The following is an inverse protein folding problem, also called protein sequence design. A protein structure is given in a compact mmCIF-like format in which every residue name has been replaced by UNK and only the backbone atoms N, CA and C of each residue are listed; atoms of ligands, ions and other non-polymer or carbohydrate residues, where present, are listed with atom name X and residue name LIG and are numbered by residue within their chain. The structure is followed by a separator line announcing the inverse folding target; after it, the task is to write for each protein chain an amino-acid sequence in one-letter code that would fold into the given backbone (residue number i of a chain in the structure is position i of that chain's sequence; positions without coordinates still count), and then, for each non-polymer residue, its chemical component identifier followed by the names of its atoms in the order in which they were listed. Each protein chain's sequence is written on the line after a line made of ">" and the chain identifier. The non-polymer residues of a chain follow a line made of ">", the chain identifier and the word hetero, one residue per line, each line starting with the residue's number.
data_IF_348311879485
#
_entry.id   IF_348311879485
#
_cell.length_a   1.000
_cell.length_b   1.000
_cell.length_c   1.000
_cell.angle_alpha   90.00
_cell.angle_beta   90.00
_cell.angle_gamma   90.00
#
_symmetry.space_group_name_H-M   'P 1'
#
loop_
_entity.id
_entity.type
_entity.pdbx_description
1 polymer ?
#
# COMPACT_ATOMS: atom_id res chain seq x y z
N UNK A 1 10.44 -2.71 18.26
CA UNK A 1 10.79 -3.32 16.87
C UNK A 1 11.95 -2.81 16.55
N UNK A 2 12.65 -3.46 15.84
CA UNK A 2 14.27 -2.90 15.16
C UNK A 2 14.55 -2.87 13.81
N UNK A 3 15.29 -2.67 13.07
CA UNK A 3 15.48 -2.64 11.87
C UNK A 3 17.13 -3.24 11.80
N UNK A 4 16.65 -4.91 11.68
CA UNK A 4 18.48 -4.93 11.50
C UNK A 4 18.38 -5.61 10.19
N UNK A 5 20.07 -5.39 9.29
CA UNK A 5 20.24 -6.21 7.96
C UNK A 5 18.77 -5.56 7.18
N UNK A 6 18.66 -4.47 7.00
CA UNK A 6 17.34 -4.34 6.49
C UNK A 6 16.27 -4.22 6.31
N UNK A 7 15.73 -5.36 7.75
CA UNK A 7 14.65 -6.52 7.76
C UNK A 7 14.22 -5.94 8.83
N UNK A 8 12.71 -5.39 9.74
CA UNK A 8 12.34 -5.77 10.85
C UNK A 8 12.26 -6.86 11.66
N UNK A 9 12.72 -6.62 12.60
CA UNK A 9 12.72 -7.79 13.81
C UNK A 9 11.94 -7.18 14.98
N UNK A 10 11.23 -8.23 15.43
CA UNK A 10 10.32 -8.13 16.37
C UNK A 10 10.89 -8.32 17.78
N UNK A 11 11.29 -7.40 18.56
CA UNK A 11 11.66 -6.93 19.94
C UNK A 11 10.87 -7.63 21.18
N UNK A 12 11.39 -8.46 21.94
CA UNK A 12 10.73 -9.06 23.19
C UNK A 12 9.67 -8.09 23.84
N UNK A 13 9.50 -6.92 23.45
CA UNK A 13 8.43 -6.10 24.17
C UNK A 13 7.60 -5.72 23.66
N UNK A 14 7.39 -6.33 22.17
CA UNK A 14 6.78 -5.73 20.48
C UNK A 14 5.56 -7.01 20.84
N UNK A 15 4.06 -6.21 21.18
CA UNK A 15 3.09 -6.69 20.93
C UNK A 15 2.15 -6.95 19.47
N UNK A 16 3.58 -6.44 18.39
CA UNK A 16 3.04 -6.64 16.93
C UNK A 16 3.98 -7.53 16.11
N UNK A 17 2.93 -8.27 15.57
CA UNK A 17 3.52 -9.36 14.79
C UNK A 17 4.20 -9.04 13.37
N UNK A 18 5.20 -9.31 12.93
CA UNK A 18 6.15 -9.51 12.32
C UNK A 18 6.75 -10.35 11.48
N UNK A 19 6.06 -10.79 10.12
CA UNK A 19 6.12 -11.96 9.13
C UNK A 19 7.07 -11.19 7.90
N UNK A 20 7.75 -12.10 7.00
CA UNK A 20 8.62 -11.51 6.26
C UNK A 20 8.25 -12.75 5.21
N UNK A 21 7.78 -12.08 3.68
CA UNK A 21 7.33 -12.84 2.80
C UNK A 21 7.74 -12.17 1.69
N UNK A 22 8.64 -12.75 1.18
CA UNK A 22 9.59 -12.03 0.05
C UNK A 22 8.78 -11.73 -1.47
N UNK A 23 8.65 -10.75 -2.30
CA UNK A 23 8.14 -9.90 -3.37
C UNK A 23 8.98 -10.47 -4.56
N UNK A 24 8.91 -10.99 -5.48
CA UNK A 24 9.99 -10.54 -6.95
C UNK A 24 9.88 -9.42 -7.80
N UNK A 25 9.08 -8.24 -7.37
CA UNK A 25 8.26 -7.44 -7.72
C UNK A 25 9.54 -6.12 -7.42
N UNK A 26 10.74 -6.12 -7.85
CA UNK A 26 11.78 -5.26 -7.43
C UNK A 26 12.57 -5.10 -8.40
N UNK A 27 13.72 -3.91 -8.31
CA UNK A 27 14.69 -3.83 -8.70
C UNK A 27 15.50 -4.12 -8.03
N UNK A 28 17.11 -2.90 -8.65
CA UNK A 28 18.39 -2.68 -8.17
C UNK A 28 18.18 -2.45 -6.23
N UNK A 29 19.63 -2.41 -5.50
CA UNK A 29 19.49 -1.68 -4.52
C UNK A 29 19.27 -0.36 -5.00
N UNK A 30 18.77 0.43 -3.19
CA UNK A 30 19.47 2.07 -3.67
C UNK A 30 20.28 2.43 -3.78
N UNK A 31 20.89 3.78 -4.13
CA UNK A 31 21.81 4.65 -4.33
C UNK A 31 22.46 4.91 -2.98
N UNK A 32 23.56 5.39 -2.48
CA UNK A 32 23.79 5.75 -1.51
C UNK A 32 23.23 7.40 -1.14
N UNK A 33 23.03 6.75 0.49
CA UNK A 33 22.33 8.06 0.63
C UNK A 33 20.34 8.24 0.71
N UNK A 34 20.32 6.64 0.27
CA UNK A 34 18.68 6.87 -0.17
C UNK A 34 17.82 5.41 0.45
N UNK A 35 16.67 4.97 0.71
CA UNK A 35 15.93 6.26 0.63
C UNK A 35 15.71 7.18 1.58
N UNK A 36 15.22 8.24 1.37
CA UNK A 36 14.70 9.61 2.01
C UNK A 36 13.33 10.18 2.00
N UNK A 37 12.44 8.71 1.80
CA UNK A 37 11.19 9.48 1.41
C UNK A 37 10.23 8.24 1.50
N UNK A 38 9.07 8.61 2.20
CA UNK A 38 8.07 7.87 2.26
C UNK A 38 6.81 7.99 1.39
N UNK A 39 6.27 7.05 0.80
CA UNK A 39 4.68 6.89 0.32
C UNK A 39 4.01 5.99 0.85
N UNK A 40 2.93 6.51 1.32
CA UNK A 40 1.81 5.73 2.07
C UNK A 40 1.08 5.56 1.23
N UNK A 41 0.54 4.17 1.06
CA UNK A 41 -0.65 3.78 0.34
C UNK A 41 -1.68 3.02 1.14
N UNK A 42 -2.66 2.56 0.47
CA UNK A 42 -3.54 1.85 1.38
C UNK A 42 -3.76 0.38 -0.14
N UNK A 43 -4.07 -0.52 0.52
CA UNK A 43 -4.38 -2.04 -0.32
C UNK A 43 -5.41 -1.96 -1.21
N UNK A 44 -6.44 -1.58 -1.06
CA UNK A 44 -7.94 -1.59 -1.39
C UNK A 44 -7.79 -2.95 -1.37
N UNK A 45 -7.50 -4.00 -0.55
CA UNK A 45 -7.77 -5.48 -0.35
C UNK A 45 -8.56 -5.93 0.75
N UNK A 46 -8.68 -7.34 0.22
CA UNK A 46 -9.72 -7.95 1.77
C UNK A 46 -9.46 -8.44 3.20
N UNK A 47 -8.07 -8.16 3.09
CA UNK A 47 -7.25 -8.76 4.06
C UNK A 47 -5.73 -8.19 4.27
N UNK A 48 -5.35 -8.01 4.62
CA UNK A 48 -3.83 -8.14 5.01
C UNK A 48 -2.94 -9.53 4.23
N UNK A 49 -2.86 -10.70 4.27
CA UNK A 49 -2.48 -11.62 3.92
C UNK A 49 -2.85 -11.75 2.12
N UNK A 50 -3.92 -11.68 2.05
CA UNK A 50 -4.42 -11.52 0.62
C UNK A 50 -3.79 -10.28 0.14
N UNK A 51 -3.67 -9.36 0.63
CA UNK A 51 -2.85 -8.06 -0.07
C UNK A 51 -1.48 -8.81 -0.21
N UNK A 52 -1.05 -9.16 0.75
CA UNK A 52 0.77 -9.79 0.74
C UNK A 52 1.01 -10.94 -0.96
N UNK A 53 -0.18 -11.60 -0.80
CA UNK A 53 -0.47 -12.62 -1.80
C UNK A 53 -0.06 -12.17 -3.35
N UNK A 54 -1.24 -10.98 -3.57
CA UNK A 54 -1.19 -10.51 -4.58
C UNK A 54 0.14 -9.38 -4.68
N UNK A 55 0.86 -8.63 -4.12
CA UNK A 55 1.92 -8.25 -3.84
C UNK A 55 3.21 -8.57 -4.43
N UNK A 56 3.15 -9.96 -4.04
CA UNK A 56 4.15 -11.18 -4.57
C UNK A 56 3.90 -11.67 -5.79
N UNK A 57 2.74 -11.90 -6.03
CA UNK A 57 2.65 -12.32 -7.47
C UNK A 57 3.41 -11.56 -8.39
N UNK A 58 4.01 -12.24 -9.46
CA UNK A 58 4.61 -11.47 -10.76
C UNK A 58 3.58 -10.29 -11.48
N UNK A 59 3.20 -11.29 -11.59
CA UNK A 59 1.68 -10.51 -12.86
C UNK A 59 1.38 -9.06 -12.44
N UNK A 60 1.52 -8.80 -10.55
CA UNK A 60 0.64 -7.36 -10.07
C UNK A 60 1.44 -6.61 -10.42
N UNK A 61 2.91 -6.75 -10.89
CA UNK A 61 3.84 -5.68 -11.50
C UNK A 61 3.62 -4.37 -10.86
N UNK A 62 3.66 -4.82 -9.10
CA UNK A 62 3.64 -3.91 -7.76
C UNK A 62 3.61 -4.15 -6.78
N UNK A 63 4.73 -3.71 -6.37
CA UNK A 63 5.12 -3.91 -4.70
C UNK A 63 4.82 -3.07 -3.53
N UNK A 64 5.25 -3.23 -2.31
CA UNK A 64 6.08 -1.91 -1.22
C UNK A 64 6.63 -2.81 -0.43
N UNK A 65 7.64 -2.05 0.60
CA UNK A 65 8.76 -2.47 1.06
C UNK A 65 7.58 -3.50 2.60
N UNK A 66 6.41 -2.99 3.11
CA UNK A 66 5.92 -3.52 3.76
C UNK A 66 4.18 -3.15 3.84
N UNK A 67 3.77 -3.63 4.77
CA UNK A 67 1.96 -3.87 4.69
C UNK A 67 1.86 -3.59 6.17
N UNK A 68 1.19 -2.61 7.04
CA UNK A 68 0.61 -2.84 8.09
C UNK A 68 -1.13 -3.24 8.03
N UNK A 69 -1.14 -4.71 9.48
CA UNK A 69 -2.78 -4.74 9.09
C UNK A 69 -3.64 -3.92 10.46
N UNK A 70 -4.70 -4.31 9.88
CA UNK A 70 -5.57 -2.99 11.15
C UNK A 70 -5.41 -3.41 12.84
N UNK A 71 -5.05 -4.74 13.43
CA UNK A 71 -4.38 -4.87 14.06
C UNK A 71 -2.89 -4.90 14.56
N UNK A 72 -1.94 -3.74 13.31
CA UNK A 72 -0.82 -3.48 14.08
C UNK A 72 0.33 -4.54 13.63
N UNK A 73 -0.61 -5.48 12.89
CA UNK A 73 0.86 -6.78 12.43
C UNK A 73 1.29 -6.24 11.10
N UNK A 74 2.73 -6.49 11.20
CA UNK A 74 3.33 -6.23 9.73
C UNK A 74 3.85 -7.16 9.03
N UNK A 75 3.63 -7.43 7.79
CA UNK A 75 4.07 -8.10 6.51
C UNK A 75 5.21 -6.56 5.89
N UNK A 76 7.03 -7.65 6.22
CA UNK A 76 7.36 -7.09 5.32
C UNK A 76 7.90 -7.88 4.24
N UNK A 77 7.97 -7.05 2.37
CA UNK A 77 8.02 -7.73 1.67
C UNK A 77 9.47 -7.77 0.97
N UNK A 78 10.33 -6.79 1.53
CA UNK A 78 11.63 -6.90 1.18
C UNK A 78 12.35 -6.02 2.16
N UNK A 79 13.65 -6.68 1.94
CA UNK A 79 14.53 -5.15 2.77
C UNK A 79 14.68 -3.85 1.96
N UNK A 80 14.82 -2.82 3.33
CA UNK A 80 14.61 -1.43 2.73
C UNK A 80 15.40 -1.13 2.26
N UNK A 81 16.76 -1.68 1.93
CA UNK A 81 18.01 -0.89 0.73
C UNK A 81 17.42 -1.55 -0.73
N UNK A 82 16.44 -2.33 -0.89
CA UNK A 82 15.93 -2.87 -2.00
C UNK A 82 14.91 -1.98 -2.90
N UNK A 83 14.74 -1.31 -4.19
CA UNK A 83 13.65 -0.60 -4.64
C UNK A 83 12.68 -1.57 -4.80
N UNK A 84 11.18 -0.98 -4.36
CA UNK A 84 10.23 -1.73 -4.81
C UNK A 84 9.76 -0.77 -5.80
N UNK A 85 8.07 -1.29 -6.51
CA UNK A 85 7.32 -0.69 -7.53
C UNK A 85 6.00 -0.61 -7.18
N UNK A 86 6.14 0.27 -6.20
CA UNK A 86 4.56 1.12 -5.79
C UNK A 86 4.27 2.58 -5.80
N UNK A 87 5.13 3.53 -6.69
CA UNK A 87 4.64 4.58 -6.78
C UNK A 87 4.70 4.89 -8.33
N UNK A 88 4.95 3.47 -9.26
CA UNK A 88 4.56 3.90 -10.61
C UNK A 88 5.51 5.15 -11.50
N UNK A 89 4.34 6.00 -12.48
CA UNK A 89 5.14 7.00 -13.19
C UNK A 89 4.40 7.93 -12.17
N UNK A 90 5.19 8.34 -11.27
CA UNK A 90 4.78 9.43 -10.04
C UNK A 90 6.29 10.66 -10.62
N UNK A 91 5.90 11.46 -9.83
CA UNK A 91 6.73 12.70 -9.76
C UNK A 91 6.15 13.80 -8.59
N UNK A 92 7.41 14.09 -7.98
CA UNK A 92 7.26 15.26 -6.53
C UNK A 92 8.36 16.66 -6.93
N UNK A 93 7.80 17.45 -7.36
CA UNK A 93 9.12 18.68 -7.21
C UNK A 93 10.14 18.48 -8.38
N UNK A 94 10.61 18.38 -8.97
CA UNK A 94 11.74 18.07 -9.84
C UNK A 94 12.38 16.43 -9.93
N UNK A 95 11.76 15.71 -9.28
CA UNK A 95 12.42 14.08 -8.63
C UNK A 95 11.06 13.56 -9.40
N UNK A 96 11.68 12.52 -10.74
CA UNK A 96 10.52 12.30 -11.64
C UNK A 96 10.74 10.37 -11.30
N UNK A 97 9.97 9.50 -10.89
CA UNK A 97 9.75 7.99 -10.48
C UNK A 97 10.06 7.84 -9.14
N UNK A 98 9.63 8.03 -8.25
CA UNK A 98 9.75 7.91 -7.23
C UNK A 98 10.39 6.60 -6.00
N UNK A 99 9.90 5.65 -6.71
CA UNK A 99 10.36 4.25 -6.70
C UNK A 99 12.01 4.33 -6.17
N UNK A 100 12.93 4.89 -6.65
CA UNK A 100 14.20 5.15 -6.27
C UNK A 100 14.63 5.93 -5.18
N UNK A 101 13.50 6.79 -4.66
CA UNK A 101 14.03 7.38 -3.19
C UNK A 101 13.04 7.16 -1.93
N UNK A 102 12.05 6.20 -2.61
CA UNK A 102 10.99 6.03 -1.67
C UNK A 102 10.84 4.69 -0.75
N UNK A 103 10.40 4.59 0.55
CA UNK A 103 9.91 3.56 1.11
C UNK A 103 8.28 3.05 0.81
N UNK A 104 7.85 2.11 -0.04
CA UNK A 104 6.40 2.56 0.10
C UNK A 104 5.97 1.72 1.35
N UNK A 105 5.05 1.94 2.14
CA UNK A 105 4.34 1.25 2.92
C UNK A 105 2.76 0.99 2.66
N UNK A 106 2.41 0.03 2.52
CA UNK A 106 0.72 -0.25 2.46
C UNK A 106 -0.13 -0.53 3.41
N UNK A 107 -1.25 0.55 3.77
CA UNK A 107 -2.21 -0.06 4.72
C UNK A 107 -2.99 -0.79 4.12
N UNK A 108 -3.60 -2.18 5.58
CA UNK A 108 -4.60 -2.59 5.22
C UNK A 108 -5.83 -2.46 5.05
N UNK A 109 -6.79 -1.89 3.84
CA UNK A 109 -7.73 -0.94 3.92
C UNK A 109 -8.38 -1.63 2.86
N UNK A 110 -9.70 -1.51 2.75
CA UNK A 110 -10.69 -2.01 1.32
C UNK A 110 -11.02 -0.41 0.42
N UNK A 111 -10.62 0.72 0.70
CA UNK A 111 -10.45 1.83 0.02
C UNK A 111 -11.84 2.51 0.29
N UNK A 112 -12.51 2.78 -0.67
CA UNK A 112 -13.54 3.90 -1.40
C UNK A 112 -14.16 2.86 -0.70
N UNK A 113 -15.71 3.00 -0.30
CA UNK A 113 -16.94 2.25 0.25
C UNK A 113 -18.20 2.77 -1.12
N UNK A 114 -18.98 2.14 -1.09
CA UNK A 114 -20.17 2.14 -1.52
C UNK A 114 -21.28 2.42 -1.00
N UNK A 115 -22.14 3.04 -0.76
CA UNK A 115 -23.26 3.48 -0.05
C UNK A 115 -24.47 2.53 -0.49
N UNK A 116 -24.85 1.76 -0.03
CA UNK A 116 -26.40 1.39 -0.51
C UNK A 116 -27.81 1.41 0.45
N UNK A 117 -29.00 1.04 0.29
CA UNK A 117 -29.83 1.07 1.22
C UNK A 117 -29.60 0.62 2.93
N UNK A 118 -29.08 -0.42 2.74
CA UNK A 118 -28.61 -1.47 3.73
C UNK A 118 -27.69 -1.18 4.64
N UNK A 119 -26.48 -0.24 3.86
CA UNK A 119 -25.07 0.19 4.34
C UNK A 119 -24.18 0.02 3.60
N UNK A 120 -22.49 0.13 4.37
CA UNK A 120 -21.32 0.05 3.20
C UNK A 120 -20.64 -0.79 2.65
N UNK A 121 -20.23 -0.60 1.33
CA UNK A 121 -20.13 -2.05 0.91
C UNK A 121 -18.48 -1.90 0.24
N UNK A 122 -17.85 -2.42 0.45
CA UNK A 122 -16.14 -2.57 -0.26
C UNK A 122 -17.03 -2.75 -1.86
N UNK A 123 -15.39 -2.60 -2.46
CA UNK A 123 -15.13 -3.26 -4.44
C UNK A 123 -15.92 -4.05 -4.77
N UNK A 124 -15.30 -5.12 -3.77
CA UNK A 124 -15.48 -6.74 -3.63
C UNK A 124 -16.99 -7.73 -2.73
N UNK A 125 -17.90 -6.63 -2.59
CA UNK A 125 -19.24 -6.43 -2.09
C UNK A 125 -19.22 -7.08 -0.62
N UNK A 126 -18.47 -6.54 -0.06
CA UNK A 126 -18.21 -7.29 1.35
C UNK A 126 -19.07 -6.11 1.93
N UNK A 127 -19.87 -6.37 2.83
CA UNK A 127 -20.99 -5.22 4.02
C UNK A 127 -19.51 -5.13 5.03
N UNK A 128 -19.14 -4.00 5.25
CA UNK A 128 -18.74 -3.34 6.40
C UNK A 128 -19.75 -2.87 7.43
N UNK A 129 -19.33 -3.17 8.59
CA UNK A 129 -19.77 -2.53 10.21
C UNK A 129 -19.42 -1.02 10.07
N UNK A 130 -20.78 -0.21 10.56
CA UNK A 130 -20.25 1.31 10.40
C UNK A 130 -19.75 1.48 11.37
N UNK A 131 -19.21 1.23 12.33
CA UNK A 131 -18.35 1.52 13.54
C UNK A 131 -17.11 1.47 12.54
N UNK A 132 -16.62 0.98 11.77
CA UNK A 132 -15.70 0.86 10.67
C UNK A 132 -15.51 1.33 9.67
N UNK A 133 -16.52 2.34 9.31
CA UNK A 133 -17.18 3.37 8.46
C UNK A 133 -16.29 4.79 8.89
N UNK A 134 -15.52 5.37 8.38
CA UNK A 134 -15.35 6.66 8.34
C UNK A 134 -15.78 7.43 6.85
N UNK A 135 -16.79 8.51 7.28
CA UNK A 135 -17.41 9.79 6.63
C UNK A 135 -16.86 10.85 6.52
N UNK A 136 -16.16 10.50 5.95
CA UNK A 136 -14.76 12.45 5.96
C UNK A 136 -15.47 13.13 4.14
N UNK A 137 -15.85 14.06 4.90
CA UNK A 137 -15.62 15.56 3.82
C UNK A 137 -14.69 15.96 3.87
N UNK A 138 -13.77 15.88 2.60
CA UNK A 138 -12.88 16.19 1.83
C UNK A 138 -12.94 18.12 1.05
N UNK A 139 -12.70 18.95 1.29
CA UNK A 139 -12.63 20.20 0.97
C UNK A 139 -12.47 20.34 -0.70
N UNK A 140 -12.33 19.03 -1.26
CA UNK A 140 -12.08 19.07 -2.87
C UNK A 140 -13.03 18.31 -3.37
N UNK A 141 -14.15 17.39 -2.29
CA UNK A 141 -15.18 17.11 -3.00
C UNK A 141 -16.86 17.98 -3.63
N UNK A 142 -16.75 19.06 -3.16
CA UNK A 142 -17.73 20.71 -3.50
C UNK A 142 -16.77 21.28 -4.69
N UNK A 143 -15.56 21.05 -4.90
CA UNK A 143 -15.46 21.54 -6.39
C UNK A 143 -15.40 20.61 -7.88
N UNK A 144 -15.61 20.96 -8.80
CA UNK A 144 -15.56 20.89 -10.10
C UNK A 144 -14.17 20.24 -10.30
N UNK A 145 -14.20 18.74 -10.40
CA UNK A 145 -13.29 18.14 -10.83
C UNK A 145 -12.31 18.60 -11.94
N UNK A 146 -11.41 19.44 -11.93
CA UNK A 146 -10.41 19.66 -12.71
C UNK A 146 -10.49 18.48 -14.09
N UNK A 147 -10.87 18.66 -15.42
CA UNK A 147 -9.86 17.45 -16.12
C UNK A 147 -8.67 17.89 -16.19
N UNK A 148 -8.05 16.70 -15.67
CA UNK A 148 -6.30 15.96 -15.40
C UNK A 148 -5.66 17.25 -14.29
N UNK A 149 -5.47 16.47 -13.20
CA UNK A 149 -4.07 16.90 -12.39
C UNK A 149 -4.52 15.84 -11.03
N UNK A 150 -3.63 14.53 -11.07
CA UNK A 150 -3.04 14.05 -9.96
C UNK A 150 -4.18 13.51 -8.81
N UNK A 151 -4.33 12.07 -8.85
CA UNK A 151 -4.38 11.30 -8.31
C UNK A 151 -3.57 10.45 -8.84
N UNK A 152 -2.21 9.73 -7.91
CA UNK A 152 -1.68 8.22 -8.76
C UNK A 152 -2.22 7.32 -8.49
N UNK A 153 -3.88 7.24 -9.11
CA UNK A 153 -4.25 5.67 -8.81
C UNK A 153 -3.26 4.77 -9.79
N UNK A 154 -2.95 4.07 -8.93
CA UNK A 154 -2.50 2.24 -9.61
C UNK A 154 -3.47 2.05 -9.67
N UNK A 155 -3.61 1.78 -11.37
CA UNK A 155 -5.14 1.03 -12.05
C UNK A 155 -3.94 -0.62 -12.42
N UNK A 156 -4.04 -0.99 -11.36
CA UNK A 156 -3.84 -2.36 -11.20
C UNK A 156 -5.64 -3.20 -11.52
N UNK A 157 -5.62 -3.33 -12.90
CA UNK A 157 -6.71 -4.22 -13.29
C UNK A 157 -7.24 -5.37 -12.66
N UNK A 158 -8.22 -5.78 -11.96
CA UNK A 158 -8.60 -6.64 -11.43
C UNK A 158 -8.39 -8.00 -12.44
N UNK A 159 -7.56 -9.14 -12.46
CA UNK A 159 -7.59 -9.99 -12.84
C UNK A 159 -8.97 -10.56 -13.41
N UNK A 160 -9.23 -10.60 -15.40
CA UNK A 160 -10.40 -11.05 -15.56
C UNK A 160 -10.62 -12.46 -15.13
N UNK A 161 -12.28 -12.63 -14.44
CA UNK A 161 -12.16 -14.31 -14.67
C UNK A 161 -12.62 -14.63 -15.94
N UNK A 162 -12.37 -16.05 -16.73
CA UNK A 162 -12.61 -16.91 -17.34
C UNK A 162 -13.91 -17.70 -17.08
#
# INVERSE_FOLDING_TARGET
>A
MQIINHKLIQTKCDEVNIKYQETPNTSSNFKPNLPDTIILHYTGGSSLQSSANWLCNPEAKSSAHIIIGKSGDIIQLIPFNIITWHAGKSQWKERKGLNKYSIGIELDNAGILTKKENGYYTWFNNKVEDKNVLIAKHPLDNKPKKPGKHTLKNKSKPPNKS
#
